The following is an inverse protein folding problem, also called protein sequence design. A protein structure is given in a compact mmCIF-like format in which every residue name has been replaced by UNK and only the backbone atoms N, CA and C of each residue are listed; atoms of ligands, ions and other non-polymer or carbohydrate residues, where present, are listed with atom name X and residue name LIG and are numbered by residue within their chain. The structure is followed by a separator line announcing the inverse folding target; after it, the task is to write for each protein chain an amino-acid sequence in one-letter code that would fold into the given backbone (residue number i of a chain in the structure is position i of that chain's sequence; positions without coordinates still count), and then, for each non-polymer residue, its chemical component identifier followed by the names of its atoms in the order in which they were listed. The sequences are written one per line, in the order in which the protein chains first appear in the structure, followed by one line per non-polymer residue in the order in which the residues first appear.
data_IF_079548188407
#
_entry.id   IF_079548188407
#
_cell.length_a   1.000
_cell.length_b   1.000
_cell.length_c   1.000
_cell.angle_alpha   90.00
_cell.angle_beta   90.00
_cell.angle_gamma   90.00
#
_symmetry.space_group_name_H-M   'P 1'
#
loop_
_entity.id
_entity.type
_entity.pdbx_description
1 polymer ?
#
# COMPACT_ATOMS: atom_id res chain seq x y z
N UNK A 1 27.66 22.38 -5.73
CA UNK A 1 27.42 23.59 -5.09
C UNK A 1 26.81 24.94 -6.38
N UNK A 2 27.25 24.73 -6.99
CA UNK A 2 26.30 25.84 -7.95
C UNK A 2 25.08 24.82 -8.55
N UNK A 3 24.93 23.96 -9.14
CA UNK A 3 24.27 22.76 -10.01
C UNK A 3 22.77 22.86 -8.71
N UNK A 4 22.79 22.51 -7.40
CA UNK A 4 21.76 23.00 -6.20
C UNK A 4 21.28 24.08 -6.55
N UNK A 5 21.84 25.44 -6.57
CA UNK A 5 21.95 26.48 -6.57
C UNK A 5 20.80 27.00 -7.84
N UNK A 6 21.06 26.45 -9.08
CA UNK A 6 20.42 26.61 -10.65
C UNK A 6 19.23 25.88 -10.33
N UNK A 7 19.30 24.28 -9.86
CA UNK A 7 18.29 23.65 -10.13
C UNK A 7 17.24 24.00 -9.30
N UNK A 8 17.65 24.81 -7.65
CA UNK A 8 16.01 25.42 -7.09
C UNK A 8 15.60 26.68 -7.33
N UNK A 9 16.46 27.63 -8.35
CA UNK A 9 15.83 28.76 -9.12
C UNK A 9 14.64 28.43 -10.32
N UNK A 10 15.26 27.37 -10.92
CA UNK A 10 14.01 26.57 -11.79
C UNK A 10 13.09 26.12 -11.10
N UNK A 11 13.36 25.50 -10.17
CA UNK A 11 12.03 25.01 -9.48
C UNK A 11 11.16 25.64 -8.93
N UNK A 12 11.48 27.16 -8.51
CA UNK A 12 11.03 28.42 -8.02
C UNK A 12 9.59 29.05 -8.90
N UNK A 13 10.44 28.78 -10.01
CA UNK A 13 9.78 29.42 -11.33
C UNK A 13 8.71 28.31 -11.80
N UNK A 14 8.42 27.11 -11.18
CA UNK A 14 7.55 25.81 -11.30
C UNK A 14 5.86 26.43 -10.71
N UNK A 15 4.94 26.68 -11.32
CA UNK A 15 3.83 27.29 -11.16
C UNK A 15 3.05 26.51 -10.95
N UNK A 16 2.07 26.35 -9.26
CA UNK A 16 1.56 25.34 -8.84
C UNK A 16 -0.01 25.68 -8.59
N UNK A 17 -0.87 25.06 -9.20
CA UNK A 17 -2.42 25.04 -9.47
C UNK A 17 -2.73 23.43 -7.39
N UNK A 18 -3.49 23.88 -7.05
CA UNK A 18 -4.20 23.36 -6.09
C UNK A 18 -5.79 23.63 -6.60
N UNK A 19 -6.53 22.03 -6.66
CA UNK A 19 -7.75 21.85 -6.53
C UNK A 19 -8.64 21.17 -5.50
N UNK A 20 -9.60 21.69 -4.89
CA UNK A 20 -9.70 21.18 -3.52
C UNK A 20 -9.26 21.65 -2.34
N UNK A 21 -10.16 23.07 -1.80
CA UNK A 21 -9.46 23.58 -1.00
C UNK A 21 -10.08 23.24 0.64
N UNK A 22 -10.14 21.94 0.81
CA UNK A 22 -11.14 21.73 1.97
C UNK A 22 -9.87 21.64 3.03
N UNK A 23 -10.24 20.87 4.17
CA UNK A 23 -9.23 20.16 5.28
C UNK A 23 -8.18 20.15 5.06
N UNK A 24 -7.53 19.74 4.08
CA UNK A 24 -6.60 19.29 3.46
C UNK A 24 -5.66 20.08 2.83
N UNK A 25 -6.01 20.41 1.53
CA UNK A 25 -6.47 20.87 0.36
C UNK A 25 -5.38 22.40 0.67
N UNK A 26 -6.58 23.55 1.73
CA UNK A 26 -5.98 24.32 1.67
C UNK A 26 -5.10 24.69 2.69
N UNK A 27 -4.97 24.20 3.72
CA UNK A 27 -3.22 24.21 4.59
C UNK A 27 -1.75 23.74 3.75
N UNK A 28 -2.24 22.48 2.93
CA UNK A 28 -1.34 21.88 2.02
C UNK A 28 -0.32 23.54 1.12
N UNK A 29 -1.66 23.90 0.16
CA UNK A 29 -1.29 25.02 -0.53
C UNK A 29 -0.94 26.26 -0.57
N UNK A 30 -1.06 26.49 1.20
CA UNK A 30 0.04 27.63 1.87
C UNK A 30 0.79 27.31 1.88
N UNK A 31 1.14 26.19 2.62
CA UNK A 31 2.36 25.77 2.83
C UNK A 31 3.08 25.10 1.91
N UNK A 32 2.85 25.31 0.74
CA UNK A 32 3.84 25.24 -0.38
C UNK A 32 4.24 26.90 -0.89
N UNK A 33 2.91 27.53 -0.60
CA UNK A 33 3.42 29.25 -0.88
C UNK A 33 4.27 29.26 -0.11
N UNK A 34 4.35 29.31 1.36
CA UNK A 34 5.17 29.89 2.41
C UNK A 34 6.64 29.46 2.10
N UNK A 35 6.57 28.12 0.64
CA UNK A 35 8.19 28.20 0.42
C UNK A 35 8.61 28.57 -0.60
N UNK A 36 7.79 29.31 -1.20
CA UNK A 36 7.91 30.55 -1.97
C UNK A 36 7.37 30.48 -3.44
N UNK A 37 6.45 29.42 -3.81
CA UNK A 37 5.83 28.94 -5.04
C UNK A 37 4.96 29.94 -5.60
N UNK A 38 4.75 29.95 -6.64
CA UNK A 38 3.54 30.31 -7.50
C UNK A 38 2.47 29.47 -7.09
N UNK A 39 1.38 30.25 -6.23
CA UNK A 39 0.09 28.99 -5.83
C UNK A 39 -1.29 29.62 -5.67
N UNK A 40 -2.10 29.13 -7.20
CA UNK A 40 -3.53 29.07 -7.32
C UNK A 40 -4.30 28.15 -6.53
N UNK A 41 -5.26 28.57 -6.16
CA UNK A 41 -6.27 27.32 -5.95
C UNK A 41 -7.68 27.84 -6.38
N UNK A 42 -8.14 26.55 -6.27
CA UNK A 42 -9.75 26.10 -6.62
C UNK A 42 -10.67 25.32 -5.51
N UNK A 43 -11.66 26.13 -5.53
CA UNK A 43 -12.89 25.00 -4.60
C UNK A 43 -14.36 25.32 -5.14
N UNK A 44 -14.70 24.15 -5.44
CA UNK A 44 -16.70 24.87 -5.58
C UNK A 44 -17.28 25.08 -4.25
N UNK A 45 -16.45 25.75 -3.11
CA UNK A 45 -17.35 26.26 -2.25
C UNK A 45 -16.29 27.72 -2.07
N UNK A 46 -16.99 28.79 -2.40
CA UNK A 46 -15.81 29.81 -2.03
C UNK A 46 -15.26 29.89 -0.87
N UNK A 47 -13.80 30.44 -1.59
CA UNK A 47 -12.37 30.42 -0.52
C UNK A 47 -11.99 31.77 -0.51
N UNK A 48 -11.01 31.88 0.62
CA UNK A 48 -9.80 33.15 0.64
C UNK A 48 -9.07 32.51 1.39
N UNK A 49 -7.86 33.89 1.13
CA UNK A 49 -6.39 32.92 1.36
C UNK A 49 -6.01 34.39 1.31
N UNK A 50 -4.94 34.76 2.17
CA UNK A 50 -3.98 35.73 1.92
C UNK A 50 -2.27 35.71 1.29
N UNK A 51 -2.38 33.99 1.27
CA UNK A 51 -1.09 33.23 0.45
C UNK A 51 -1.20 32.88 -0.42
N UNK A 52 -2.26 32.56 -0.45
CA UNK A 52 -2.35 32.11 -2.10
C UNK A 52 -3.61 32.61 -3.04
N UNK A 53 -3.62 32.36 -4.49
CA UNK A 53 -4.56 32.96 -5.49
C UNK A 53 -5.72 32.19 -5.88
N UNK A 54 -7.12 32.99 -5.56
CA UNK A 54 -7.79 31.95 -5.81
C UNK A 54 -8.17 31.84 -6.76
N UNK A 55 -9.06 31.16 -8.01
CA UNK A 55 -9.44 31.23 -8.96
C UNK A 55 -10.89 30.52 -9.13
N UNK A 56 -11.83 31.48 -10.11
CA UNK A 56 -13.18 31.40 -10.59
C UNK A 56 -13.96 29.90 -11.05
N UNK A 57 -12.85 29.52 -11.66
CA UNK A 57 -12.97 27.92 -12.09
C UNK A 57 -11.39 27.69 -12.41
N UNK A 58 -12.49 26.23 -12.96
CA UNK A 58 -11.04 25.03 -13.19
C UNK A 58 -10.36 25.19 -14.31
N UNK A 59 -10.76 25.81 -15.23
CA UNK A 59 -10.19 26.62 -16.74
C UNK A 59 -9.22 27.94 -16.89
N UNK A 60 -9.50 28.76 -15.53
CA UNK A 60 -8.72 30.04 -14.72
C UNK A 60 -7.65 29.63 -14.50
N UNK A 61 -7.52 28.63 -13.39
CA UNK A 61 -6.67 27.42 -12.54
C UNK A 61 -6.03 26.94 -13.48
N UNK A 62 -5.83 26.07 -14.39
CA UNK A 62 -5.02 25.15 -15.31
C UNK A 62 -4.42 25.91 -16.26
N UNK A 63 -4.66 27.20 -16.63
CA UNK A 63 -4.26 27.86 -18.20
C UNK A 63 -2.86 28.43 -17.83
N UNK A 64 -1.95 28.44 -16.50
CA UNK A 64 -1.53 29.16 -16.60
C UNK A 64 -0.19 28.17 -15.48
N UNK A 65 -0.64 26.70 -15.30
CA UNK A 65 -0.25 25.95 -14.27
C UNK A 65 1.15 24.85 -15.21
N UNK A 66 2.12 24.68 -13.97
CA UNK A 66 3.35 23.28 -14.62
C UNK A 66 2.39 22.26 -13.99
N UNK A 67 2.29 22.20 -12.51
CA UNK A 67 2.03 21.01 -11.92
C UNK A 67 0.33 21.31 -11.05
N UNK A 68 -0.75 20.54 -11.01
CA UNK A 68 -1.74 20.69 -10.84
C UNK A 68 -2.32 19.75 -10.31
N UNK A 69 -2.39 19.81 -8.66
CA UNK A 69 -2.80 19.11 -7.51
C UNK A 69 -4.30 18.85 -7.31
N UNK A 70 -4.73 17.51 -7.17
CA UNK A 70 -6.32 17.18 -7.06
C UNK A 70 -6.60 16.63 -5.65
N UNK A 71 -7.20 17.43 -4.59
CA UNK A 71 -7.38 17.07 -3.51
C UNK A 71 -8.93 16.68 -2.79
N UNK A 72 -10.07 16.26 -4.05
CA UNK A 72 -11.30 16.21 -4.00
C UNK A 72 -11.65 15.21 -3.05
N UNK A 73 -12.27 15.25 -2.08
CA UNK A 73 -12.95 14.05 -1.33
C UNK A 73 -13.41 12.55 -2.48
N UNK A 74 -13.21 11.27 -1.63
CA UNK A 74 -13.41 10.29 -2.41
C UNK A 74 -14.35 9.62 -1.22
N UNK A 75 -15.61 10.20 -0.85
CA UNK A 75 -16.62 9.36 0.63
C UNK A 75 -17.07 8.12 0.26
N UNK A 76 -17.37 7.81 1.13
CA UNK A 76 -18.24 6.48 1.35
C UNK A 76 -19.47 7.27 0.49
N UNK A 77 -20.39 6.46 1.01
CA UNK A 77 -22.08 6.54 0.90
C UNK A 77 -22.41 6.74 2.41
N UNK A 78 -23.94 7.64 2.51
CA UNK A 78 -24.20 7.68 4.11
C UNK A 78 -24.79 6.50 4.45
N UNK A 79 -23.87 5.81 5.64
CA UNK A 79 -24.04 5.50 6.78
C UNK A 79 -22.84 4.13 6.88
N UNK A 80 -21.87 4.50 5.57
CA UNK A 80 -20.16 3.99 5.99
C UNK A 80 -19.35 4.71 6.70
N UNK A 81 -19.90 5.79 7.22
CA UNK A 81 -18.77 6.86 7.81
C UNK A 81 -18.49 5.81 9.46
N UNK A 82 -18.67 4.77 9.72
CA UNK A 82 -17.89 4.37 10.90
C UNK A 82 -18.77 5.06 12.57
N UNK A 83 -19.82 5.77 12.28
CA UNK A 83 -20.38 6.06 13.09
C UNK A 83 -20.78 5.48 14.11
N UNK A 84 -21.96 4.27 13.19
CA UNK A 84 -22.42 3.30 13.54
C UNK A 84 -22.32 2.11 13.21
N UNK A 85 -22.34 0.84 13.44
CA UNK A 85 -21.45 -0.36 12.89
C UNK A 85 -22.08 -0.06 11.72
N UNK A 86 -20.78 -0.64 10.67
CA UNK A 86 -20.91 -1.19 9.27
C UNK A 86 -20.48 -2.52 8.58
N UNK A 87 -19.93 -3.07 9.71
CA UNK A 87 -19.77 -4.59 9.25
C UNK A 87 -20.42 -5.50 8.65
N UNK A 88 -21.87 -5.34 9.09
CA UNK A 88 -22.66 -6.30 8.53
C UNK A 88 -23.72 -5.55 6.91
N UNK A 89 -22.64 -4.15 6.33
CA UNK A 89 -23.48 -3.45 5.27
C UNK A 89 -23.03 -4.48 4.13
N UNK A 90 -23.37 -4.30 3.15
CA UNK A 90 -22.69 -4.76 1.79
C UNK A 90 -21.89 -4.15 1.38
N UNK A 91 -20.20 -4.44 1.21
CA UNK A 91 -19.06 -3.96 0.81
C UNK A 91 -19.31 -3.44 -0.35
N UNK A 92 -18.46 -2.03 -0.40
CA UNK A 92 -18.72 -0.87 -1.80
C UNK A 92 -17.95 -0.22 -1.43
N UNK A 93 -17.27 0.07 -2.68
CA UNK A 93 -16.34 0.70 -3.22
C UNK A 93 -16.27 2.15 -2.56
N UNK A 94 -15.23 2.97 -3.13
CA UNK A 94 -15.44 4.58 -2.91
C UNK A 94 -16.29 5.17 -3.55
N UNK A 95 -16.66 6.48 -3.33
CA UNK A 95 -17.33 7.05 -4.38
C UNK A 95 -16.47 8.21 -5.44
N UNK A 96 -16.29 8.04 -6.52
CA UNK A 96 -15.31 9.06 -7.28
C UNK A 96 -15.86 9.60 -7.87
N UNK A 97 -16.92 9.62 -8.20
CA UNK A 97 -17.52 10.74 -9.12
C UNK A 97 -17.29 12.62 -8.89
N UNK A 98 -16.78 13.27 -7.67
CA UNK A 98 -16.11 14.66 -7.85
C UNK A 98 -14.41 14.09 -8.32
N UNK A 99 -13.83 13.10 -8.27
CA UNK A 99 -12.79 13.13 -8.53
C UNK A 99 -13.11 12.95 -10.45
N UNK A 100 -13.77 12.15 -10.76
CA UNK A 100 -13.67 12.00 -12.36
C UNK A 100 -14.42 13.53 -13.27
N UNK A 101 -15.15 14.43 -12.77
CA UNK A 101 -15.78 15.30 -12.82
C UNK A 101 -14.55 16.46 -12.99
N UNK A 102 -13.31 16.17 -12.06
CA UNK A 102 -12.70 17.40 -11.67
C UNK A 102 -11.30 16.98 -12.99
N UNK A 103 -11.33 16.13 -13.01
CA UNK A 103 -10.37 15.24 -13.79
C UNK A 103 -10.41 15.38 -15.14
N UNK A 104 -11.70 15.10 -15.31
CA UNK A 104 -12.07 15.42 -17.17
C UNK A 104 -11.91 16.99 -17.38
N UNK A 105 -12.96 17.96 -16.30
CA UNK A 105 -12.30 19.12 -16.55
C UNK A 105 -11.21 19.36 -16.89
N UNK A 106 -9.98 19.03 -16.25
CA UNK A 106 -8.71 19.26 -16.26
C UNK A 106 -7.91 19.01 -17.59
N UNK A 107 -8.73 17.59 -17.79
CA UNK A 107 -8.12 17.38 -19.37
C UNK A 107 -8.74 18.05 -20.42
N UNK A 108 -9.85 18.44 -20.12
CA UNK A 108 -10.42 19.50 -21.59
C UNK A 108 -9.77 20.86 -21.40
N UNK A 109 -8.73 21.16 -20.35
CA UNK A 109 -8.09 22.39 -20.34
C UNK A 109 -6.36 22.76 -19.99
N UNK A 110 -6.15 21.05 -20.26
CA UNK A 110 -4.61 20.95 -19.51
C UNK A 110 -3.76 20.55 -20.90
N UNK A 111 -2.61 20.30 -21.10
CA UNK A 111 -1.83 20.34 -22.24
C UNK A 111 -0.80 19.19 -21.54
N UNK A 112 -0.04 18.42 -22.75
CA UNK A 112 1.24 17.57 -22.32
C UNK A 112 1.98 18.10 -21.98
N UNK A 113 2.04 19.50 -21.95
CA UNK A 113 3.73 19.63 -21.05
C UNK A 113 3.16 20.12 -19.47
N UNK A 114 2.02 20.14 -19.41
CA UNK A 114 1.45 20.25 -17.64
C UNK A 114 1.22 18.79 -16.93
N UNK A 115 1.50 18.44 -15.47
CA UNK A 115 1.55 17.76 -14.53
C UNK A 115 0.26 17.53 -13.93
N UNK A 116 -0.79 16.67 -14.34
CA UNK A 116 -1.98 16.60 -13.03
C UNK A 116 -1.85 15.43 -12.09
N UNK A 117 -1.94 15.91 -10.76
CA UNK A 117 -1.30 15.31 -9.79
C UNK A 117 -2.61 14.42 -8.88
N UNK A 118 -3.00 13.52 -8.45
CA UNK A 118 -4.01 12.83 -7.68
C UNK A 118 -3.80 12.84 -6.43
N UNK A 119 -4.24 13.54 -5.19
CA UNK A 119 -3.80 13.47 -3.84
C UNK A 119 -5.15 12.55 -3.29
N UNK A 120 -6.04 12.44 -4.15
CA UNK A 120 -7.14 11.53 -3.27
C UNK A 120 -7.08 10.58 -3.16
N UNK A 121 -7.02 9.63 -1.18
CA UNK A 121 -6.81 8.04 -1.27
C UNK A 121 -7.85 7.37 -2.25
N UNK A 122 -7.40 6.04 -2.74
CA UNK A 122 -8.36 5.59 -3.86
C UNK A 122 -7.86 3.91 -3.93
N UNK A 123 -8.46 2.99 -4.00
CA UNK A 123 -8.39 1.45 -3.80
C UNK A 123 -7.08 1.42 -5.19
N UNK A 124 -6.33 0.60 -4.68
CA UNK A 124 -5.29 -0.06 -5.60
C UNK A 124 -6.27 -0.39 -7.15
N UNK A 125 -5.33 -0.19 -8.21
CA UNK A 125 -6.00 -0.30 -9.50
C UNK A 125 -6.94 0.81 -10.06
N UNK A 126 -7.77 1.31 -8.76
CA UNK A 126 -8.45 2.62 -9.35
C UNK A 126 -7.84 4.12 -10.27
N UNK A 127 -6.78 4.34 -9.82
CA UNK A 127 -6.10 5.30 -11.18
C UNK A 127 -6.03 4.44 -12.46
N UNK A 128 -5.87 3.42 -12.33
CA UNK A 128 -5.93 2.40 -14.16
C UNK A 128 -7.41 2.72 -14.65
N UNK A 129 -8.07 1.74 -13.86
CA UNK A 129 -9.66 1.65 -14.15
C UNK A 129 -10.71 2.80 -14.53
N UNK A 130 -10.41 3.68 -13.34
CA UNK A 130 -11.99 4.99 -13.67
C UNK A 130 -11.25 6.23 -14.07
N UNK A 131 -9.86 6.64 -13.64
CA UNK A 131 -9.38 7.84 -14.10
C UNK A 131 -8.18 8.30 -15.56
N UNK A 132 -7.49 7.34 -15.28
CA UNK A 132 -6.79 7.20 -16.80
C UNK A 132 -7.27 6.92 -18.43
N UNK A 133 -8.79 6.29 -18.17
CA UNK A 133 -9.18 6.59 -19.66
C UNK A 133 -10.23 8.14 -19.81
N UNK A 134 -10.44 8.81 -18.49
CA UNK A 134 -10.70 10.36 -18.53
C UNK A 134 -9.61 10.85 -18.77
N UNK A 135 -8.20 10.72 -18.81
CA UNK A 135 -6.86 11.96 -18.82
C UNK A 135 -6.05 11.80 -19.29
N UNK A 136 -6.26 11.96 -20.98
CA UNK A 136 -5.58 11.85 -22.50
C UNK A 136 -4.85 12.94 -22.79
N UNK A 137 -4.99 14.20 -22.25
CA UNK A 137 -4.45 15.90 -23.04
C UNK A 137 -3.55 15.59 -22.00
N UNK A 138 -3.25 15.08 -21.30
CA UNK A 138 -2.33 15.78 -20.10
C UNK A 138 -1.49 14.57 -19.20
N UNK A 139 -0.53 14.78 -18.22
CA UNK A 139 0.26 13.54 -18.01
C UNK A 139 -0.68 13.44 -16.32
N UNK A 140 -1.06 12.00 -15.83
CA UNK A 140 -1.97 12.07 -14.64
C UNK A 140 -0.76 11.27 -13.98
N UNK A 141 -0.20 11.53 -12.67
CA UNK A 141 0.35 11.34 -11.62
C UNK A 141 -0.59 10.66 -10.70
N UNK A 142 -0.17 10.46 -9.76
CA UNK A 142 -0.99 9.67 -8.12
C UNK A 142 0.33 9.58 -6.61
N UNK A 143 -0.02 11.00 -6.71
CA UNK A 143 0.71 10.80 -5.18
C UNK A 143 -0.47 11.42 -3.54
N UNK A 144 -0.43 9.88 -3.07
CA UNK A 144 -1.14 10.09 -1.59
C UNK A 144 -0.59 10.90 -0.97
N UNK A 145 -1.20 11.46 0.19
CA UNK A 145 -0.60 12.50 1.37
C UNK A 145 -0.17 10.99 2.76
N UNK A 146 0.09 10.96 3.35
CA UNK A 146 0.15 10.67 4.94
C UNK A 146 0.44 11.60 5.85
N UNK A 147 -0.73 12.65 5.84
CA UNK A 147 -1.45 13.80 6.41
C UNK A 147 -2.10 13.47 7.72
N UNK A 148 -1.84 13.65 9.13
CA UNK A 148 -2.99 13.26 10.20
C UNK A 148 -3.67 14.90 10.00
N UNK A 149 -5.18 14.96 10.56
CA UNK A 149 -5.75 16.06 10.69
C UNK A 149 -5.66 16.82 12.20
N UNK A 150 -4.74 18.18 11.74
CA UNK A 150 -4.52 18.72 12.85
C UNK A 150 -2.93 19.40 12.79
N UNK A 151 -2.51 18.15 11.89
CA UNK A 151 -1.07 18.36 11.75
C UNK A 151 -0.43 18.65 10.13
N UNK A 152 -1.89 19.17 9.42
CA UNK A 152 -1.46 19.05 8.15
C UNK A 152 -0.89 20.17 7.27
N UNK A 153 -0.03 21.44 7.74
CA UNK A 153 0.68 21.72 7.07
C UNK A 153 2.34 21.43 7.44
N UNK A 154 2.20 20.92 8.72
CA UNK A 154 3.76 20.28 9.24
C UNK A 154 3.91 18.83 8.66
N UNK A 155 2.99 17.92 8.41
CA UNK A 155 3.07 17.19 7.72
C UNK A 155 2.85 17.16 6.00
N UNK A 156 3.05 17.98 5.50
CA UNK A 156 3.11 18.86 4.30
C UNK A 156 4.58 18.96 4.03
N UNK A 157 5.64 19.58 5.14
CA UNK A 157 6.93 20.11 4.65
C UNK A 157 7.94 19.03 5.76
N UNK A 158 7.21 18.12 6.40
CA UNK A 158 8.13 17.29 6.95
C UNK A 158 7.07 15.93 6.79
N UNK A 159 7.15 15.14 5.63
CA UNK A 159 6.43 14.20 5.79
C UNK A 159 7.40 13.08 5.84
N UNK A 160 6.87 12.05 6.66
CA UNK A 160 7.28 10.28 6.58
C UNK A 160 8.06 9.63 5.50
N UNK A 161 7.06 9.98 3.92
CA UNK A 161 7.67 9.36 2.76
C UNK A 161 6.97 10.00 1.88
N UNK A 162 7.41 10.15 0.94
CA UNK A 162 7.01 10.72 -0.41
C UNK A 162 6.56 9.78 -1.29
N UNK A 163 5.09 9.39 -1.95
CA UNK A 163 4.84 8.48 -3.17
C UNK A 163 4.71 8.81 -4.36
N UNK A 164 5.27 8.48 -4.67
CA UNK A 164 5.04 9.47 -6.53
C UNK A 164 4.49 7.83 -7.74
N UNK A 165 3.45 8.02 -7.80
CA UNK A 165 2.54 7.00 -8.70
C UNK A 165 2.97 7.07 -10.35
N UNK A 166 3.20 6.59 -10.77
CA UNK A 166 2.72 6.54 -12.47
C UNK A 166 2.41 5.62 -13.82
N UNK A 167 2.02 5.82 -15.21
CA UNK A 167 1.55 4.42 -15.33
C UNK A 167 2.15 3.34 -15.70
N UNK A 168 3.39 3.73 -15.32
CA UNK A 168 4.24 2.45 -15.31
C UNK A 168 5.83 2.64 -14.86
N UNK A 169 5.53 3.31 -14.07
CA UNK A 169 6.83 3.37 -12.51
C UNK A 169 7.59 4.39 -13.24
N UNK A 170 9.05 3.22 -12.57
CA UNK A 170 9.61 4.47 -13.68
C UNK A 170 10.51 3.89 -15.18
N UNK A 171 9.93 2.68 -15.41
CA UNK A 171 9.69 2.34 -16.91
C UNK A 171 9.35 3.52 -17.83
N UNK A 172 9.93 3.75 -18.86
CA UNK A 172 9.57 5.14 -19.80
C UNK A 172 9.93 6.30 -19.23
N UNK A 173 10.35 6.79 -20.10
CA UNK A 173 10.94 8.30 -20.62
C UNK A 173 9.67 9.56 -19.92
N UNK A 174 8.85 9.38 -20.25
CA UNK A 174 7.89 10.26 -19.80
C UNK A 174 7.25 9.79 -18.37
N UNK A 175 7.47 8.69 -18.26
CA UNK A 175 6.89 8.02 -16.68
C UNK A 175 8.29 9.00 -15.95
N UNK A 176 9.20 8.52 -16.11
CA UNK A 176 10.79 8.89 -15.50
C UNK A 176 10.92 10.43 -15.04
N UNK A 177 10.54 11.23 -16.02
CA UNK A 177 10.53 12.45 -15.68
C UNK A 177 9.74 13.47 -15.48
N UNK A 178 8.12 12.87 -15.47
CA UNK A 178 7.39 13.60 -14.29
C UNK A 178 7.40 13.04 -12.86
N UNK A 179 7.89 12.13 -12.73
CA UNK A 179 8.45 11.61 -10.65
C UNK A 179 9.52 12.08 -10.86
N UNK A 180 10.71 12.54 -11.51
CA UNK A 180 11.84 13.22 -11.27
C UNK A 180 11.34 15.11 -11.02
N UNK A 181 10.49 15.47 -11.91
CA UNK A 181 10.37 16.54 -11.16
C UNK A 181 9.20 16.69 -9.97
N UNK A 182 8.43 15.71 -9.75
CA UNK A 182 7.69 15.60 -8.62
C UNK A 182 8.68 15.46 -7.13
N UNK A 183 9.67 14.80 -7.66
CA UNK A 183 10.89 14.74 -6.67
C UNK A 183 11.16 15.81 -6.07
N UNK A 184 11.92 16.81 -7.19
CA UNK A 184 12.47 17.99 -7.36
C UNK A 184 11.78 18.68 -6.43
N UNK A 185 10.44 19.08 -6.67
CA UNK A 185 9.53 19.72 -5.87
C UNK A 185 9.83 19.95 -4.64
N UNK A 186 9.06 18.11 -4.07
CA UNK A 186 9.11 17.68 -2.55
C UNK A 186 10.92 18.20 -2.02
N UNK A 187 11.51 17.81 -2.68
CA UNK A 187 13.15 18.59 -2.46
C UNK A 187 13.24 19.34 -2.45
N UNK A 188 12.68 20.54 -2.96
CA UNK A 188 12.34 21.94 -2.76
C UNK A 188 11.51 22.49 -1.11
N UNK A 189 9.90 21.97 -0.96
CA UNK A 189 9.09 21.80 -0.57
C UNK A 189 9.29 21.54 1.48
N UNK A 190 10.20 20.14 0.97
CA UNK A 190 10.16 19.28 2.92
C UNK A 190 11.14 20.12 3.47
N UNK A 191 11.42 19.87 4.75
CA UNK A 191 12.20 20.46 5.98
C UNK A 191 13.12 18.86 6.25
N UNK A 192 12.82 17.93 6.29
CA UNK A 192 13.23 16.73 6.49
C UNK A 192 13.53 15.89 6.08
N UNK A 193 13.81 16.20 4.60
CA UNK A 193 15.07 15.14 3.36
C UNK A 193 13.87 13.72 3.81
N UNK A 194 12.62 14.10 2.81
CA UNK A 194 12.00 12.34 3.51
C UNK A 194 12.08 11.74 2.17
N UNK A 195 12.52 10.15 2.34
CA UNK A 195 12.48 8.93 1.77
C UNK A 195 11.12 9.59 0.28
N UNK A 196 11.69 9.00 -0.57
CA UNK A 196 10.59 8.87 -1.96
C UNK A 196 10.64 7.32 -2.82
N UNK A 197 9.49 7.19 -2.76
CA UNK A 197 8.69 5.95 -3.28
C UNK A 197 8.24 5.78 -4.12
N UNK A 198 9.42 5.39 -5.44
CA UNK A 198 8.68 5.80 -6.76
C UNK A 198 7.65 4.44 -7.09
N UNK A 199 6.92 4.26 -8.42
CA UNK A 199 5.99 3.10 -8.20
C UNK A 199 5.37 3.22 -9.66
N UNK A 200 4.60 1.90 -10.00
CA UNK A 200 3.49 2.39 -10.73
C UNK A 200 1.97 3.33 -10.10
N UNK A 201 1.03 3.04 -10.54
CA UNK A 201 0.04 3.34 -9.83
C UNK A 201 -0.64 2.72 -8.59
N UNK A 202 -0.46 1.44 -9.11
CA UNK A 202 -1.34 0.28 -8.32
C UNK A 202 -0.39 0.33 -7.03
N UNK A 203 1.36 0.71 -7.58
CA UNK A 203 2.09 0.14 -6.09
C UNK A 203 2.48 1.49 -5.22
N UNK A 204 1.76 3.30 -5.74
CA UNK A 204 1.39 4.04 -4.82
C UNK A 204 0.02 3.90 -4.03
N UNK A 205 -0.77 3.35 -4.70
CA UNK A 205 -2.04 3.02 -4.02
C UNK A 205 -2.29 2.21 -3.13
N UNK A 206 -1.40 1.26 -3.38
CA UNK A 206 -1.72 0.00 -2.22
C UNK A 206 -0.47 0.66 -0.97
N UNK A 207 0.91 1.08 -1.16
CA UNK A 207 1.45 1.74 -0.15
C UNK A 207 0.47 2.87 0.86
N UNK A 208 -0.51 3.59 0.43
CA UNK A 208 -1.24 4.37 0.84
C UNK A 208 -2.63 3.74 1.72
N UNK A 209 -2.80 2.72 1.07
CA UNK A 209 -4.37 1.42 1.56
C UNK A 209 -3.76 1.06 2.79
N UNK A 210 -2.71 0.47 2.33
CA UNK A 210 -1.69 -1.01 3.74
C UNK A 210 -1.08 -0.04 4.58
N UNK A 211 -0.86 0.92 4.36
CA UNK A 211 -0.02 1.79 5.82
C UNK A 211 -1.46 2.29 6.46
N UNK A 212 -2.48 2.96 6.55
CA UNK A 212 -3.49 2.92 7.46
C UNK A 212 -4.34 1.64 7.53
N UNK A 213 -4.30 0.45 7.17
CA UNK A 213 -4.67 -0.36 7.74
C UNK A 213 -3.76 -1.46 8.68
N UNK A 214 -2.54 -1.28 8.39
CA UNK A 214 -1.34 -1.51 9.05
C UNK A 214 -1.36 -1.22 10.52
N UNK A 215 -1.57 0.10 10.84
CA UNK A 215 -2.18 1.24 11.46
C UNK A 215 -3.11 0.21 12.69
N UNK A 216 -4.61 0.26 11.86
CA UNK A 216 -5.85 -0.26 12.40
C UNK A 216 -5.36 -1.71 12.85
N UNK A 217 -4.60 -2.44 12.25
CA UNK A 217 -4.08 -3.85 12.74
C UNK A 217 -3.53 -3.80 14.33
N UNK A 218 -2.29 -2.56 14.48
CA UNK A 218 -1.77 -2.07 15.75
C UNK A 218 -2.99 -1.53 16.56
N UNK A 219 -3.58 -0.75 16.06
CA UNK A 219 -4.96 -0.59 17.24
C UNK A 219 -5.54 -1.69 17.54
N UNK A 220 -6.43 -2.33 16.76
CA UNK A 220 -7.06 -3.40 17.41
C UNK A 220 -5.94 -4.02 18.25
N UNK A 221 -5.24 -4.93 17.85
CA UNK A 221 -4.55 -5.41 18.75
C UNK A 221 -4.15 -5.11 20.10
N UNK A 222 -3.75 -3.48 19.94
CA UNK A 222 -3.48 -3.19 21.57
C UNK A 222 -4.89 -2.87 22.44
N UNK A 223 -6.25 -2.19 21.89
CA UNK A 223 -7.30 -2.52 22.49
C UNK A 223 -7.88 -4.26 23.05
N UNK A 224 -7.60 -5.00 21.98
CA UNK A 224 -7.36 -6.14 22.67
C UNK A 224 -6.88 -6.64 23.79
N UNK A 225 -5.75 -6.07 23.86
CA UNK A 225 -4.68 -6.54 25.36
C UNK A 225 -5.46 -5.74 25.88
N UNK A 226 -6.02 -4.17 26.13
CA UNK A 226 -6.64 -3.48 27.01
C UNK A 226 -8.30 -4.73 27.95
N UNK A 227 -9.03 -4.90 26.47
CA UNK A 227 -9.98 -5.72 27.40
C UNK A 227 -9.91 -6.90 27.62
N UNK A 228 -8.56 -7.63 27.42
CA UNK A 228 -8.24 -9.14 28.39
C UNK A 228 -7.59 -8.76 29.36
N UNK A 229 -6.71 -7.10 29.76
CA UNK A 229 -6.37 -7.14 30.91
C UNK A 229 -7.77 -6.28 31.62
N UNK A 230 -8.73 -5.59 31.26
CA UNK A 230 -9.47 -5.45 32.14
C UNK A 230 -10.38 -6.45 32.86
N UNK A 231 -10.86 -7.55 31.99
CA UNK A 231 -11.59 -9.11 32.13
C UNK A 231 -10.43 -10.12 33.41
N UNK A 232 -9.31 -10.30 33.11
CA UNK A 232 -8.21 -11.16 33.32
C UNK A 232 -7.92 -10.53 35.41
N UNK A 233 -7.94 -9.25 35.18
CA UNK A 233 -7.66 -8.37 36.20
C UNK A 233 -6.31 -8.46 36.84
N UNK A 234 -5.45 -8.31 37.86
CA UNK A 234 -4.12 -8.42 37.84
C UNK A 234 -2.85 -7.76 37.04
N UNK A 235 -3.31 -7.34 35.32
CA UNK A 235 -3.13 -6.87 34.61
C UNK A 235 -2.51 -5.49 34.30
N UNK A 236 -1.54 -5.01 33.79
CA UNK A 236 -1.67 -3.32 33.79
C UNK A 236 -1.24 -3.83 32.22
N UNK A 237 -2.38 -2.87 30.78
CA UNK A 237 -2.23 -2.95 29.69
C UNK A 237 -1.03 -2.29 29.22
N UNK A 238 -0.94 -0.65 29.88
CA UNK A 238 0.56 0.12 29.52
C UNK A 238 1.42 -1.06 29.89
N UNK A 239 1.68 -1.26 31.24
CA UNK A 239 2.80 -2.08 30.71
C UNK A 239 3.26 -3.09 30.17
N UNK A 240 2.06 -3.90 29.53
CA UNK A 240 2.47 -4.74 28.63
C UNK A 240 2.49 -3.89 26.61
N UNK A 241 1.76 -2.89 26.89
CA UNK A 241 2.46 -2.21 25.31
C UNK A 241 3.52 -1.52 25.06
N UNK A 242 3.44 -0.91 26.60
CA UNK A 242 4.82 -0.05 26.47
C UNK A 242 6.75 -1.13 26.58
N UNK A 243 5.85 -2.39 26.67
CA UNK A 243 6.97 -3.54 26.60
C UNK A 243 7.05 -3.93 25.02
N UNK A 244 5.67 -4.08 24.67
CA UNK A 244 5.90 -4.78 23.11
C UNK A 244 6.25 -3.33 22.40
N UNK A 245 6.16 -1.95 22.41
CA UNK A 245 6.74 -1.19 21.83
C UNK A 245 8.01 -0.75 21.92
N UNK A 246 8.52 -1.18 22.67
CA UNK A 246 10.24 -1.17 22.70
C UNK A 246 10.85 -2.62 22.21
N UNK A 247 10.31 -3.11 21.50
CA UNK A 247 10.56 -4.56 20.99
C UNK A 247 11.42 -4.36 19.75
N UNK A 248 12.46 -3.63 19.57
CA UNK A 248 13.01 -2.72 18.09
C UNK A 248 13.79 -3.69 17.18
N UNK A 249 13.58 -5.62 17.60
CA UNK A 249 14.26 -6.22 16.59
C UNK A 249 13.23 -6.65 15.57
N UNK A 250 12.11 -7.22 15.94
CA UNK A 250 11.01 -7.40 15.20
C UNK A 250 9.92 -6.90 15.46
N UNK A 251 9.08 -6.26 16.74
CA UNK A 251 8.02 -5.54 15.82
C UNK A 251 7.82 -4.10 15.61
N UNK A 252 8.94 -3.32 16.24
CA UNK A 252 8.94 -1.89 15.38
C UNK A 252 10.33 -2.33 14.38
N UNK A 253 10.31 -2.98 13.60
CA UNK A 253 11.04 -3.38 13.04
C UNK A 253 10.62 -4.00 11.31
N UNK A 254 11.97 -3.60 10.08
CA UNK A 254 11.43 -4.33 8.73
C UNK A 254 10.94 -5.83 9.05
N UNK A 255 11.73 -6.74 10.09
CA UNK A 255 11.26 -8.06 10.37
C UNK A 255 9.77 -8.21 10.30
N UNK A 256 9.67 -9.58 9.36
CA UNK A 256 8.22 -10.15 8.79
C UNK A 256 7.53 -8.77 8.00
N UNK A 257 8.09 -8.26 7.42
CA UNK A 257 7.64 -6.99 6.59
C UNK A 257 7.73 -7.64 4.29
N UNK A 258 8.61 -8.90 4.65
CA UNK A 258 8.34 -9.67 3.32
C UNK A 258 7.71 -10.40 3.46
N UNK A 259 6.87 -10.40 1.62
CA UNK A 259 6.04 -11.59 1.46
C UNK A 259 6.86 -12.63 0.93
N UNK A 260 5.92 -13.70 0.72
CA UNK A 260 6.38 -14.93 0.48
C UNK A 260 5.82 -16.19 1.59
N UNK A 261 6.74 -17.22 1.41
CA UNK A 261 5.53 -18.54 2.39
C UNK A 261 6.01 -18.76 3.75
N UNK A 262 6.29 -17.80 4.27
CA UNK A 262 6.63 -17.47 5.85
C UNK A 262 5.52 -17.09 6.43
N UNK A 263 5.62 -17.12 7.82
CA UNK A 263 4.24 -17.05 8.71
C UNK A 263 4.84 -17.02 10.34
N UNK A 264 6.16 -17.15 10.36
CA UNK A 264 6.81 -17.50 11.47
C UNK A 264 6.92 -18.72 12.80
N UNK A 265 6.20 -19.41 11.59
CA UNK A 265 6.95 -20.85 12.88
C UNK A 265 6.00 -21.31 13.55
N UNK A 266 5.97 -22.69 14.33
CA UNK A 266 4.83 -23.40 15.02
C UNK A 266 4.66 -22.41 16.16
N UNK A 267 5.28 -21.57 16.37
CA UNK A 267 4.63 -20.72 17.09
C UNK A 267 3.41 -19.91 17.55
N UNK A 268 3.01 -19.91 15.96
CA UNK A 268 1.85 -18.32 15.54
C UNK A 268 1.17 -18.95 15.64
N UNK A 269 0.42 -20.50 14.69
CA UNK A 269 -0.78 -20.76 15.02
C UNK A 269 -0.83 -21.51 16.19
N UNK A 270 -0.18 -21.88 17.00
CA UNK A 270 -0.40 -22.41 18.42
C UNK A 270 -0.40 -21.72 19.48
N UNK A 271 0.09 -19.95 19.46
CA UNK A 271 -0.07 -19.06 20.26
C UNK A 271 -1.48 -18.33 19.87
N UNK A 272 -1.89 -18.26 18.94
CA UNK A 272 -3.66 -17.67 18.15
C UNK A 272 -4.65 -18.93 18.84
N UNK A 273 -4.24 -20.03 18.54
CA UNK A 273 -5.06 -21.05 18.74
C UNK A 273 -5.24 -21.10 19.91
N UNK A 274 -4.44 -20.95 21.41
CA UNK A 274 -4.28 -20.84 22.46
C UNK A 274 -5.40 -19.71 22.79
N UNK A 275 -4.97 -18.17 22.21
CA UNK A 275 -5.53 -16.94 22.62
C UNK A 275 -7.39 -17.24 21.91
N UNK A 276 -7.40 -17.76 21.03
CA UNK A 276 -9.39 -18.16 21.09
C UNK A 276 -9.72 -18.44 21.71
N UNK A 277 -8.99 -19.66 22.74
CA UNK A 277 -9.33 -20.08 24.07
C UNK A 277 -9.71 -19.06 24.59
N UNK A 278 -8.81 -18.21 25.19
CA UNK A 278 -8.94 -17.05 26.23
C UNK A 278 -9.83 -16.60 25.52
N UNK A 279 -9.72 -15.55 24.63
CA UNK A 279 -10.61 -14.87 23.88
C UNK A 279 -12.68 -15.54 24.42
N UNK A 280 -12.57 -16.83 24.31
CA UNK A 280 -13.89 -17.61 24.73
C UNK A 280 -13.78 -17.63 26.23
N UNK A 281 -12.87 -17.86 27.23
CA UNK A 281 -12.95 -18.05 28.37
C UNK A 281 -13.54 -16.63 28.98
N UNK A 282 -12.99 -15.63 28.45
CA UNK A 282 -13.42 -14.38 29.07
C UNK A 282 -14.45 -13.69 28.51
N UNK A 283 -15.25 -14.03 27.86
CA UNK A 283 -16.06 -13.62 27.10
C UNK A 283 -16.09 -12.28 26.64
N UNK A 284 -15.10 -11.94 25.53
CA UNK A 284 -14.99 -11.09 24.84
C UNK A 284 -15.76 -10.37 23.96
N UNK A 285 -16.74 -11.27 23.29
CA UNK A 285 -17.63 -10.71 22.33
C UNK A 285 -17.22 -10.67 21.14
N UNK A 286 -15.74 -11.18 20.85
CA UNK A 286 -15.34 -11.46 19.42
C UNK A 286 -13.97 -11.80 19.23
N UNK A 287 -13.23 -12.51 18.21
CA UNK A 287 -12.40 -12.89 18.31
C UNK A 287 -11.48 -12.92 17.21
N UNK A 288 -10.53 -11.53 17.34
CA UNK A 288 -9.35 -11.49 16.02
C UNK A 288 -8.17 -12.87 15.88
N UNK A 289 -8.51 -13.50 16.82
CA UNK A 289 -7.02 -14.92 16.31
C UNK A 289 -7.84 -15.73 15.37
N UNK A 290 -9.07 -16.20 15.78
CA UNK A 290 -9.51 -16.72 14.40
C UNK A 290 -9.63 -16.07 12.84
N UNK A 291 -9.74 -14.89 12.85
CA UNK A 291 -9.73 -14.08 11.57
C UNK A 291 -8.01 -14.24 11.08
N UNK A 292 -7.23 -14.28 12.10
CA UNK A 292 -5.74 -14.36 11.79
C UNK A 292 -5.61 -16.14 11.07
N UNK A 293 -6.09 -16.89 12.09
CA UNK A 293 -6.08 -18.45 11.40
C UNK A 293 -6.96 -18.78 10.41
N UNK A 294 -7.87 -17.96 10.04
CA UNK A 294 -8.33 -18.13 8.49
C UNK A 294 -7.54 -17.46 7.65
N UNK A 295 -7.41 -16.30 7.77
CA UNK A 295 -6.70 -15.75 6.61
C UNK A 295 -5.50 -16.36 6.34
N UNK A 296 -4.48 -16.95 7.34
CA UNK A 296 -3.28 -18.06 6.95
C UNK A 296 -4.10 -19.35 5.80
N UNK A 297 -4.89 -19.94 6.30
CA UNK A 297 -5.44 -20.73 5.97
C UNK A 297 -6.07 -20.25 4.59
N UNK A 298 -6.90 -19.57 4.74
CA UNK A 298 -6.98 -19.11 2.93
C UNK A 298 -6.37 -18.38 2.10
N UNK A 299 -5.41 -17.80 2.48
CA UNK A 299 -3.50 -17.41 1.64
C UNK A 299 -3.18 -19.18 1.36
N UNK A 300 -3.02 -19.56 2.07
CA UNK A 300 -2.22 -21.31 2.10
C UNK A 300 -3.42 -21.79 0.69
N UNK A 301 -4.49 -21.53 0.86
CA UNK A 301 -5.47 -22.35 -0.17
C UNK A 301 -5.08 -21.35 -1.86
N UNK A 302 -5.30 -20.34 -1.55
CA UNK A 302 -5.32 -19.15 -2.67
C UNK A 302 -3.69 -19.25 -3.30
N UNK A 303 -2.80 -19.64 -2.90
CA UNK A 303 -1.23 -19.92 -3.34
C UNK A 303 -1.19 -21.37 -3.63
N UNK A 304 -2.28 -22.53 -3.22
CA UNK A 304 -1.91 -24.00 -3.75
C UNK A 304 -3.16 -23.83 -5.57
N UNK A 305 -4.16 -23.07 -5.34
CA UNK A 305 -5.16 -22.88 -6.48
C UNK A 305 -4.32 -22.29 -7.81
N UNK A 306 -2.99 -21.03 -7.30
CA UNK A 306 -2.14 -20.99 -8.38
C UNK A 306 -1.04 -21.83 -8.67
N UNK A 307 -0.98 -22.42 -7.92
CA UNK A 307 0.36 -23.27 -8.12
C UNK A 307 -0.57 -24.75 -9.47
N UNK A 308 -1.87 -24.92 -8.77
CA UNK A 308 -2.36 -25.94 -9.93
C UNK A 308 -2.78 -25.46 -11.12
N UNK A 309 -2.49 -23.96 -11.41
CA UNK A 309 -3.04 -23.47 -12.60
C UNK A 309 -2.02 -23.58 -13.68
N UNK A 310 -0.66 -24.21 -13.02
CA UNK A 310 0.61 -24.61 -13.52
C UNK A 310 0.67 -25.85 -13.64
N UNK A 311 0.31 -26.43 -13.08
CA UNK A 311 0.46 -28.38 -13.11
C UNK A 311 -0.08 -29.35 -11.88
N UNK A 312 -0.49 -30.33 -11.99
CA UNK A 312 -0.65 -31.02 -11.07
C UNK A 312 0.18 -32.07 -10.03
N UNK A 313 0.99 -32.69 -11.14
CA UNK A 313 1.92 -33.09 -10.53
C UNK A 313 3.30 -32.12 -10.00
N UNK A 314 3.03 -31.88 -8.34
CA UNK A 314 3.95 -30.59 -7.99
C UNK A 314 5.37 -30.95 -6.37
N UNK A 315 6.19 -30.58 -6.81
CA UNK A 315 6.93 -30.96 -5.67
C UNK A 315 7.36 -29.50 -4.82
N UNK A 316 7.85 -29.61 -3.29
CA UNK A 316 8.12 -28.98 -2.80
C UNK A 316 9.23 -28.96 -2.41
N UNK A 317 10.17 -27.91 -2.30
CA UNK A 317 11.71 -27.86 -1.99
C UNK A 317 11.99 -28.20 -0.74
N UNK A 318 10.80 -28.11 0.12
CA UNK A 318 11.41 -27.84 1.62
C UNK A 318 10.20 -28.94 1.99
N UNK A 319 9.88 -29.24 3.55
CA UNK A 319 8.57 -29.32 4.32
C UNK A 319 8.38 -28.53 5.44
N UNK A 320 10.30 -28.04 5.73
CA UNK A 320 10.64 -27.14 6.99
C UNK A 320 9.60 -25.79 6.99
N UNK A 321 9.84 -25.11 8.25
CA UNK A 321 9.14 -23.96 8.12
C UNK A 321 9.91 -22.61 8.15
N UNK A 322 11.27 -22.88 7.96
CA UNK A 322 12.84 -21.91 7.69
C UNK A 322 13.52 -23.08 7.14
N UNK A 323 14.72 -22.15 6.39
CA UNK A 323 15.85 -22.83 6.37
C UNK A 323 16.80 -23.39 7.06
N UNK A 324 17.85 -24.54 6.84
CA UNK A 324 18.70 -24.74 8.21
C UNK A 324 17.77 -25.58 9.18
N UNK A 325 16.86 -26.03 9.02
CA UNK A 325 15.92 -26.96 9.85
C UNK A 325 15.39 -27.74 9.24
N UNK A 326 15.41 -29.23 10.50
CA UNK A 326 14.25 -30.23 9.64
C UNK A 326 12.59 -30.01 10.60
N UNK A 327 12.60 -28.52 11.08
CA UNK A 327 11.11 -29.03 12.17
C UNK A 327 10.16 -28.42 10.92
N UNK A 328 8.80 -28.78 11.32
CA UNK A 328 7.67 -28.89 10.47
C UNK A 328 6.43 -27.93 10.91
N UNK A 329 6.63 -28.40 12.32
CA UNK A 329 5.38 -27.62 12.95
C UNK A 329 5.23 -26.53 12.68
N UNK A 330 3.94 -26.16 12.17
CA UNK A 330 4.08 -24.82 11.83
C UNK A 330 4.02 -24.55 10.55
N UNK A 331 4.50 -25.60 9.97
CA UNK A 331 4.95 -25.30 8.45
C UNK A 331 3.58 -25.08 7.54
N UNK A 332 4.34 -23.76 6.95
CA UNK A 332 3.64 -23.13 5.88
C UNK A 332 3.17 -23.92 4.79
N UNK A 333 4.72 -24.04 4.11
CA UNK A 333 4.56 -25.18 2.96
C UNK A 333 3.80 -26.85 3.26
N UNK A 334 3.66 -27.33 4.72
CA UNK A 334 2.86 -28.54 4.67
C UNK A 334 1.49 -27.79 4.31
N UNK A 335 0.66 -26.68 4.62
CA UNK A 335 -0.51 -26.12 5.52
C UNK A 335 -1.06 -26.10 3.40
N UNK A 336 -0.07 -25.54 2.74
CA UNK A 336 -0.20 -25.52 1.04
C UNK A 336 -0.12 -26.85 0.39
N UNK A 337 0.97 -27.30 0.71
CA UNK A 337 0.54 -28.99 0.40
C UNK A 337 -0.37 -29.93 0.68
N UNK A 338 -1.28 -29.21 1.85
CA UNK A 338 -2.23 -30.09 2.31
C UNK A 338 -3.62 -29.78 1.43
N UNK A 339 -3.53 -27.99 0.77
CA UNK A 339 -4.64 -27.60 0.26
C UNK A 339 -4.65 -28.07 -1.25
N UNK A 340 -2.83 -28.68 -2.18
CA UNK A 340 -2.81 -28.74 -3.49
C UNK A 340 -3.37 -30.39 -3.23
N UNK A 341 -3.28 -30.92 -2.41
CA UNK A 341 -4.04 -32.35 -2.38
C UNK A 341 -5.65 -32.16 -2.44
N UNK A 342 -5.90 -31.35 -1.35
CA UNK A 342 -7.78 -31.25 -1.43
C UNK A 342 -8.07 -30.53 -2.44
N UNK A 343 -7.38 -29.92 -3.85
CA UNK A 343 -7.67 -29.27 -5.34
C UNK A 343 -7.25 -30.13 -6.12
N UNK A 344 -6.91 -31.63 -5.97
CA UNK A 344 -6.62 -32.67 -6.90
C UNK A 344 -5.44 -32.59 -7.21
N UNK A 345 -4.60 -31.73 -6.81
CA UNK A 345 -2.94 -31.95 -7.69
C UNK A 345 -2.66 -33.17 -6.63
N UNK A 346 -1.09 -33.46 -6.75
CA UNK A 346 0.15 -34.52 -6.39
C UNK A 346 1.03 -34.50 -5.64
N UNK A 347 1.65 -34.90 -4.90
CA UNK A 347 3.04 -34.60 -4.12
C UNK A 347 3.84 -35.29 -4.94
N UNK A 348 4.71 -34.52 -5.64
CA UNK A 348 6.16 -35.66 -6.03
C UNK A 348 6.72 -36.36 -4.81
N UNK A 349 7.45 -36.87 -4.52
CA UNK A 349 7.88 -37.40 -3.36
C UNK A 349 9.80 -37.26 -3.56
N UNK A 350 10.02 -36.67 -4.96
CA UNK A 350 11.65 -35.95 -5.51
C UNK A 350 11.74 -35.67 -6.87
N UNK A 351 12.61 -34.90 -7.20
CA UNK A 351 12.96 -34.02 -8.60
C UNK A 351 12.87 -34.97 -9.68
N UNK A 352 13.22 -36.63 -9.05
CA UNK A 352 13.14 -37.38 -10.32
C UNK A 352 12.11 -38.14 -10.66
N UNK A 353 11.27 -38.03 -10.20
CA UNK A 353 9.88 -38.42 -10.51
C UNK A 353 9.40 -36.94 -11.42
N UNK A 354 8.33 -37.68 -12.68
CA UNK A 354 7.82 -36.56 -13.72
C UNK A 354 6.99 -35.21 -12.58
N UNK A 355 7.64 -33.91 -12.55
CA UNK A 355 7.28 -32.64 -11.77
C UNK A 355 7.05 -31.37 -13.14
N UNK A 356 5.87 -31.61 -12.87
CA UNK A 356 5.31 -30.39 -13.61
C UNK A 356 5.41 -28.77 -13.12
N UNK A 357 5.47 -29.01 -11.38
CA UNK A 357 5.32 -27.43 -11.42
C UNK A 357 6.61 -28.02 -9.53
N UNK A 358 7.61 -27.29 -9.81
CA UNK A 358 8.37 -27.00 -8.41
C UNK A 358 8.21 -25.81 -7.51
N UNK A 359 7.94 -25.66 -6.40
CA UNK A 359 7.47 -24.79 -5.26
C UNK A 359 8.92 -24.63 -4.76
N UNK A 360 9.18 -23.20 -4.79
CA UNK A 360 10.89 -22.73 -4.05
C UNK A 360 10.26 -22.07 -2.73
N UNK A 361 10.10 -23.46 -1.62
CA UNK A 361 9.56 -23.11 -0.05
C UNK A 361 10.79 -21.54 0.87
N UNK A 362 11.84 -21.73 0.62
CA UNK A 362 12.66 -20.60 0.84
C UNK A 362 13.60 -20.18 0.24
N UNK A 363 13.59 -18.50 0.01
CA UNK A 363 14.42 -17.95 -0.21
C UNK A 363 16.13 -18.43 -0.78
N UNK A 364 16.97 -19.29 0.16
CA UNK A 364 17.65 -19.59 0.24
C UNK A 364 17.87 -20.92 -0.74
N UNK A 365 16.86 -21.55 -1.17
CA UNK A 365 16.37 -23.10 -1.59
C UNK A 365 16.84 -23.13 -3.38
N UNK A 366 17.51 -24.00 -3.40
CA UNK A 366 18.66 -23.69 -4.92
C UNK A 366 17.83 -24.79 -5.19
N UNK A 367 16.69 -24.52 -6.40
CA UNK A 367 16.71 -25.86 -7.12
C UNK A 367 16.98 -25.44 -8.77
N UNK A 368 16.73 -26.37 -9.59
CA UNK A 368 16.77 -26.68 -11.41
C UNK A 368 16.00 -27.20 -11.85
N UNK A 369 15.36 -27.00 -12.85
CA UNK A 369 14.83 -27.66 -13.67
C UNK A 369 14.52 -27.59 -15.07
N UNK A 370 14.21 -28.20 -15.73
CA UNK A 370 14.43 -28.30 -17.43
C UNK A 370 13.32 -26.71 -17.59
N UNK A 371 13.20 -26.65 -19.29
CA UNK A 371 12.48 -26.12 -19.46
C UNK A 371 10.89 -26.34 -19.53
N UNK A 372 10.65 -27.86 -19.55
CA UNK A 372 9.08 -27.63 -19.26
C UNK A 372 8.62 -27.58 -17.98
N UNK A 373 9.56 -27.86 -17.13
CA UNK A 373 9.00 -27.78 -15.72
C UNK A 373 8.73 -26.32 -15.31
N UNK A 374 8.15 -26.04 -14.65
CA UNK A 374 7.49 -24.69 -13.89
C UNK A 374 8.28 -24.37 -12.95
N UNK A 375 8.96 -23.35 -12.43
CA UNK A 375 9.41 -22.67 -11.17
C UNK A 375 8.73 -21.74 -10.72
N UNK A 376 8.19 -22.44 -9.28
CA UNK A 376 6.86 -21.32 -8.86
C UNK A 376 7.64 -20.85 -7.60
N UNK A 377 8.00 -19.61 -7.65
CA UNK A 377 8.53 -18.55 -6.42
C UNK A 377 7.95 -17.74 -6.05
N UNK A 378 7.74 -17.61 -4.68
CA UNK A 378 6.97 -17.31 -3.89
C UNK A 378 7.47 -15.61 -3.14
N UNK A 379 8.85 -16.48 -3.28
CA UNK A 379 9.94 -15.11 -3.03
C UNK A 379 10.48 -13.98 -4.49
N UNK A 380 10.23 -14.28 -5.38
CA UNK A 380 10.36 -13.43 -6.05
C UNK A 380 11.54 -12.82 -5.78
N UNK A 381 12.70 -13.97 -6.04
CA UNK A 381 14.58 -14.04 -6.26
C UNK A 381 14.91 -14.48 -7.39
N UNK A 382 14.13 -15.60 -7.57
CA UNK A 382 14.65 -16.37 -8.58
C UNK A 382 14.91 -15.90 -10.00
N UNK A 383 16.20 -16.19 -10.79
CA UNK A 383 16.05 -15.72 -11.78
C UNK A 383 14.95 -15.57 -12.71
N UNK A 384 14.85 -14.59 -13.47
CA UNK A 384 13.91 -14.50 -14.83
C UNK A 384 13.85 -15.27 -15.44
N UNK A 385 13.11 -16.39 -15.87
CA UNK A 385 12.73 -17.25 -17.22
C UNK A 385 11.29 -17.55 -17.53
N UNK A 386 11.11 -17.98 -18.74
CA UNK A 386 10.08 -18.05 -19.76
C UNK A 386 9.25 -19.41 -18.40
N UNK A 387 9.66 -20.05 -17.77
CA UNK A 387 9.61 -21.12 -16.88
C UNK A 387 9.14 -20.71 -15.86
N UNK A 388 9.49 -19.72 -15.41
CA UNK A 388 9.83 -19.11 -13.62
C UNK A 388 8.48 -18.18 -13.46
N UNK A 389 7.55 -18.34 -12.60
CA UNK A 389 6.40 -17.61 -12.07
C UNK A 389 6.61 -17.33 -11.12
N UNK A 390 7.06 -15.95 -10.76
CA UNK A 390 6.96 -15.21 -9.58
C UNK A 390 5.54 -14.37 -8.69
N UNK A 391 5.46 -15.26 -7.74
CA UNK A 391 4.03 -14.92 -7.41
C UNK A 391 3.99 -13.72 -6.48
N UNK A 392 2.86 -12.85 -6.78
CA UNK A 392 2.68 -11.85 -6.55
C UNK A 392 3.78 -10.23 -7.31
N UNK A 393 3.81 -10.80 -8.71
CA UNK A 393 4.29 -9.88 -9.48
C UNK A 393 3.54 -9.77 -10.90
#
# INVERSE_FOLDING_TARGET
MLESFFGKKIMYATKIGFIGLGKLGMPCAEAIADKGFDVTGYDVVPKSSDRITIKGTIKELVEDRDIVFVATPTPHEDGYDGRTPTSHLPVKDFNYDAVKKVLAKCNDNMTQEQTLVLISTVLPGTTRREFAPLVTNTKLMYNPYLIAMGTVADDMVNPEMIMIGSKNGMSGKNCRIRSELLESFYNTVCDNDPRVEMGTWEETESMKIFYNTFISNKIALVNMIQDVAHKLGNMDVDKVTQALAKSTKRIVSPAYMKAGMGDGGACHPRDNIALRWLAKELDLGYDMFDTIMTARERQAETMAKAILTHGKNVWFSSDSYKPGTTLVDGSYSLLVQYYVKKHGGQLANGIETPVEVIVRVHESDEVTADNSTIIFDPWRTYPEADNVIHYGK
#
